data_IF_384928350497
#
_entry.id   IF_384928350497
#
_cell.length_a   1.000
_cell.length_b   1.000
_cell.length_c   1.000
_cell.angle_alpha   90.00
_cell.angle_beta   90.00
_cell.angle_gamma   90.00
#
_symmetry.space_group_name_H-M   'P 1'
#
loop_
_entity.id
_entity.type
_entity.pdbx_description
1 polymer ?
#
# COMPACT_ATOMS: atom_id res chain seq x y z
N UNK A 1 -11.47 2.63 -5.61
CA UNK A 1 -10.76 3.52 -4.47
C UNK A 1 -9.36 3.34 -4.76
N UNK A 2 -8.83 4.27 -4.62
CA UNK A 2 -6.93 4.43 -5.45
C UNK A 2 -5.94 4.30 -4.64
N UNK A 3 -5.10 3.56 -4.42
CA UNK A 3 -4.67 3.39 -3.81
C UNK A 3 -3.17 3.38 -3.99
N UNK A 4 -2.04 3.43 -3.25
CA UNK A 4 -0.58 3.68 -3.34
C UNK A 4 0.23 3.05 -2.32
N UNK A 5 1.00 2.35 -2.55
CA UNK A 5 2.24 1.43 -1.74
C UNK A 5 3.31 2.12 -1.26
N UNK A 6 3.73 2.56 -0.35
CA UNK A 6 4.98 3.20 0.01
C UNK A 6 6.06 1.80 0.48
N UNK A 7 7.07 1.62 0.30
CA UNK A 7 7.99 0.70 0.43
C UNK A 7 7.05 -0.54 -0.25
N UNK A 8 7.02 -0.60 -1.65
CA UNK A 8 6.10 -1.74 -2.22
C UNK A 8 7.20 -2.62 -3.04
N UNK A 9 8.97 -2.60 -2.32
CA UNK A 9 9.49 -3.92 -2.58
C UNK A 9 9.99 -4.64 -1.99
N UNK A 10 9.68 -4.37 -0.89
CA UNK A 10 10.00 -5.73 0.59
C UNK A 10 8.95 -6.72 0.18
N UNK A 11 8.77 -7.37 1.36
CA UNK A 11 7.82 -8.48 1.55
C UNK A 11 6.73 -8.03 1.82
N UNK A 12 6.40 -7.52 2.91
CA UNK A 12 5.49 -6.82 3.44
C UNK A 12 5.08 -6.10 1.95
N UNK A 13 4.97 -5.30 1.71
CA UNK A 13 4.55 -4.49 0.67
C UNK A 13 4.27 -5.25 -0.69
N UNK A 14 5.25 -6.38 -1.29
CA UNK A 14 4.60 -7.34 -1.92
C UNK A 14 3.35 -7.93 -1.75
N UNK A 15 3.53 -8.54 -0.45
CA UNK A 15 2.25 -9.73 -0.15
C UNK A 15 0.98 -8.40 0.24
N UNK A 16 1.33 -7.51 0.74
CA UNK A 16 -0.22 -6.24 0.11
C UNK A 16 -0.69 -6.02 -1.02
N UNK A 17 0.29 -5.93 -2.07
CA UNK A 17 0.01 -5.42 -3.67
C UNK A 17 -0.77 -7.04 -3.74
N UNK A 18 -0.04 -8.38 -3.47
CA UNK A 18 -0.61 -9.47 -4.18
C UNK A 18 -2.40 -9.55 -3.42
N UNK A 19 -2.33 -8.63 -2.19
CA UNK A 19 -4.02 -8.81 -2.20
C UNK A 19 -4.73 -8.08 -2.54
N UNK A 20 -4.33 -6.74 -2.70
CA UNK A 20 -5.01 -5.76 -3.18
C UNK A 20 -5.36 -5.65 -4.91
N UNK A 21 -4.32 -6.37 -5.56
CA UNK A 21 -4.86 -6.55 -7.18
C UNK A 21 -5.94 -7.36 -7.15
N UNK A 22 -6.55 -8.33 -6.59
CA UNK A 22 -7.21 -9.15 -6.71
C UNK A 22 -8.54 -8.79 -6.11
N UNK A 23 -8.15 -7.01 -5.52
CA UNK A 23 -9.83 -7.11 -4.86
C UNK A 23 -10.41 -5.60 -6.23
N UNK A 24 -11.60 -6.09 -5.87
CA UNK A 24 -12.03 -5.53 -7.53
C UNK A 24 -12.45 -4.18 -7.20
N UNK A 25 -12.66 -3.38 -5.60
CA UNK A 25 -12.92 -2.43 -5.65
C UNK A 25 -11.73 -0.84 -5.84
N UNK A 26 -10.51 -1.73 -5.66
CA UNK A 26 -9.19 -1.23 -5.61
C UNK A 26 -8.21 -1.60 -7.11
N UNK A 27 -8.03 0.26 -7.03
CA UNK A 27 -6.81 0.29 -8.41
C UNK A 27 -5.49 1.48 -7.08
N UNK A 28 -4.31 0.45 -8.22
CA UNK A 28 -2.80 0.91 -7.29
C UNK A 28 -2.66 1.58 -8.75
N UNK A 29 -2.43 3.32 -7.86
CA UNK A 29 -1.73 3.86 -8.86
C UNK A 29 -0.67 4.02 -8.37
N UNK A 30 -0.15 4.13 -6.85
CA UNK A 30 1.26 4.33 -6.81
C UNK A 30 2.13 3.69 -6.39
N UNK A 31 3.27 3.15 -6.35
CA UNK A 31 4.16 2.37 -5.91
C UNK A 31 5.61 2.86 -5.39
N UNK A 32 5.70 2.85 -4.08
CA UNK A 32 7.28 3.51 -4.28
C UNK A 32 8.27 2.55 -3.52
N UNK A 33 9.76 3.21 -3.98
CA UNK A 33 11.08 2.04 -3.28
C UNK A 33 11.93 3.43 -3.54
N UNK A 34 13.09 3.13 -2.86
CA UNK A 34 14.06 3.64 -2.43
C UNK A 34 15.22 3.39 -3.49
N UNK A 35 15.41 2.21 -3.96
CA UNK A 35 16.46 1.91 -4.80
C UNK A 35 15.50 1.29 -6.47
N UNK A 36 14.35 1.14 -6.40
CA UNK A 36 13.91 0.72 -7.57
C UNK A 36 13.23 1.48 -8.22
N UNK A 37 13.22 3.18 -8.33
CA UNK A 37 12.73 3.89 -9.23
C UNK A 37 12.66 3.39 -10.58
N UNK A 38 11.61 3.37 -11.03
CA UNK A 38 11.99 3.63 -12.75
C UNK A 38 12.01 1.88 -13.04
N UNK A 39 11.60 1.35 -12.16
CA UNK A 39 11.48 -0.51 -12.66
C UNK A 39 10.05 -0.75 -12.37
N UNK A 40 10.07 -1.77 -12.99
CA UNK A 40 8.48 -2.10 -13.25
C UNK A 40 8.30 -2.89 -11.70
N UNK A 41 6.93 -2.91 -11.20
CA UNK A 41 6.91 -3.56 -10.16
C UNK A 41 7.12 -4.75 -10.61
N UNK A 42 6.68 -5.13 -11.08
CA UNK A 42 6.66 -7.17 -11.44
C UNK A 42 7.75 -7.35 -11.68
N UNK A 43 8.84 -6.77 -12.17
CA UNK A 43 10.43 -7.36 -12.12
C UNK A 43 10.98 -7.50 -10.54
N UNK A 44 10.46 -6.84 -9.70
CA UNK A 44 10.88 -6.96 -8.15
C UNK A 44 10.03 -8.07 -7.35
N UNK A 45 8.66 -7.69 -7.78
CA UNK A 45 7.46 -8.81 -7.20
C UNK A 45 6.84 -9.53 -8.36
N UNK A 46 7.73 -10.38 -8.75
CA UNK A 46 7.48 -11.56 -9.88
C UNK A 46 5.66 -11.95 -10.02
N UNK A 47 5.13 -12.04 -8.66
CA UNK A 47 3.81 -12.55 -8.46
C UNK A 47 2.71 -11.62 -8.92
N UNK A 48 3.04 -10.53 -9.57
CA UNK A 48 2.21 -9.89 -9.93
C UNK A 48 2.19 -8.82 -11.64
N UNK A 49 3.33 -10.25 -11.81
CA UNK A 49 2.98 -10.02 -13.43
C UNK A 49 1.76 -10.29 -14.19
N UNK A 50 1.51 -9.64 -15.38
CA UNK A 50 0.07 -9.56 -15.53
C UNK A 50 -0.90 -8.68 -15.07
N UNK A 51 -0.82 -8.60 -14.00
CA UNK A 51 -1.67 -7.31 -12.98
C UNK A 51 -1.67 -6.22 -13.49
N UNK A 52 -0.47 -5.62 -13.18
CA UNK A 52 -0.15 -4.13 -13.56
C UNK A 52 1.85 -4.08 -14.45
N UNK A 53 0.89 -2.66 -14.91
CA UNK A 53 2.66 -2.84 -15.78
C UNK A 53 2.86 -1.12 -14.77
N UNK A 54 2.58 -0.75 -13.40
CA UNK A 54 3.30 0.34 -12.93
C UNK A 54 4.80 -0.20 -12.39
N UNK A 55 5.75 1.49 -12.59
CA UNK A 55 6.70 1.31 -11.88
C UNK A 55 6.81 1.91 -10.67
N UNK A 56 7.91 1.69 -10.08
CA UNK A 56 8.52 2.24 -8.80
C UNK A 56 8.77 3.99 -9.11
N UNK A 57 8.21 4.54 -8.13
CA UNK A 57 8.72 6.14 -8.28
C UNK A 57 9.55 6.52 -6.58
N UNK A 58 9.54 7.67 -6.78
CA UNK A 58 10.22 7.99 -5.75
C UNK A 58 8.42 8.70 -4.93
N UNK A 59 9.61 8.74 -3.50
CA UNK A 59 8.28 9.04 -2.47
C UNK A 59 8.05 10.76 -2.56
N UNK A 60 6.82 10.99 -2.92
CA UNK A 60 6.42 11.98 -3.10
C UNK A 60 5.24 12.54 -2.65
N UNK A 61 5.24 13.35 -1.11
CA UNK A 61 4.16 13.14 -0.67
C UNK A 61 2.77 13.97 -1.49
N UNK A 62 2.67 15.02 -2.17
CA UNK A 62 2.04 15.55 -2.59
C UNK A 62 1.38 14.48 -3.74
N UNK A 63 1.96 13.91 -4.70
CA UNK A 63 1.91 13.10 -5.51
C UNK A 63 0.87 11.56 -4.93
N UNK A 64 1.49 11.43 -3.85
CA UNK A 64 0.40 10.35 -3.19
C UNK A 64 -0.86 11.22 -2.43
N UNK A 65 -0.70 12.04 -2.14
CA UNK A 65 -2.40 12.82 -1.63
C UNK A 65 -2.92 13.21 -2.72
N UNK A 66 -2.71 13.08 -4.31
CA UNK A 66 -3.55 13.98 -5.48
C UNK A 66 -3.84 12.06 -5.96
N UNK A 67 -3.04 11.52 -6.27
CA UNK A 67 -3.67 9.81 -6.61
C UNK A 67 -4.10 8.80 -5.31
N UNK A 68 -4.11 8.84 -4.43
CA UNK A 68 -4.64 7.93 -3.74
C UNK A 68 -5.61 8.81 -3.08
N UNK A 69 -6.35 7.13 -2.10
CA UNK A 69 -7.61 7.72 -1.01
C UNK A 69 -7.18 7.73 -0.05
N UNK A 70 -5.92 6.34 -0.47
CA UNK A 70 -5.55 5.58 0.76
C UNK A 70 -4.19 4.98 0.57
N UNK A 71 -3.47 5.29 1.71
CA UNK A 71 -1.42 4.70 1.08
C UNK A 71 -1.41 3.61 2.61
N UNK A 72 -1.36 2.97 1.77
CA UNK A 72 -0.20 1.40 2.71
C UNK A 72 1.17 2.11 3.06
N UNK A 73 1.73 1.60 4.08
CA UNK A 73 3.05 2.03 4.63
C UNK A 73 3.63 0.79 4.98
N UNK A 74 4.86 0.38 4.38
CA UNK A 74 5.66 -0.99 4.30
C UNK A 74 6.77 -0.85 4.42
N UNK A 75 7.44 -0.03 5.34
CA UNK A 75 8.69 0.38 5.59
C UNK A 75 8.87 0.29 6.93
N UNK A 76 10.60 0.36 7.18
CA UNK A 76 11.03 0.00 8.73
C UNK A 76 10.40 1.06 9.63
N UNK A 77 10.08 0.73 10.64
CA UNK A 77 9.16 1.12 11.45
C UNK A 77 9.67 2.68 11.96
N UNK A 78 10.94 3.21 11.95
CA UNK A 78 11.96 4.25 12.36
C UNK A 78 11.31 5.50 10.93
N UNK A 79 11.43 4.81 9.61
CA UNK A 79 10.74 5.58 8.53
C UNK A 79 9.46 5.95 8.42
N UNK A 80 9.04 4.63 9.20
CA UNK A 80 7.18 5.20 8.82
C UNK A 80 6.77 5.93 9.59
N UNK A 81 7.73 6.62 10.70
CA UNK A 81 6.81 7.77 11.49
C UNK A 81 6.83 8.82 10.95
N UNK A 82 7.84 9.34 10.22
CA UNK A 82 7.84 10.30 9.39
C UNK A 82 7.17 10.80 8.22
N UNK A 83 6.99 9.51 7.47
CA UNK A 83 5.74 9.31 6.15
C UNK A 83 4.72 9.08 6.34
N UNK A 84 3.94 8.87 7.51
CA UNK A 84 2.72 8.48 8.52
C UNK A 84 1.89 9.71 8.69
N UNK A 85 3.10 10.79 9.67
CA UNK A 85 2.90 12.29 9.80
C UNK A 85 3.09 13.01 8.75
N UNK A 86 3.14 12.81 7.65
CA UNK A 86 3.57 13.60 6.76
C UNK A 86 2.27 13.59 5.85
N UNK A 87 1.83 12.58 6.03
CA UNK A 87 0.46 12.24 5.18
C UNK A 87 -0.79 12.41 5.96
N UNK A 88 -0.34 12.10 6.90
CA UNK A 88 -1.74 12.41 8.06
C UNK A 88 -1.66 13.81 8.11
N UNK A 89 -0.63 14.80 7.97
CA UNK A 89 -1.04 16.22 7.43
C UNK A 89 -1.47 16.96 6.68
N UNK A 90 -1.39 15.63 5.29
CA UNK A 90 -2.46 16.21 3.99
C UNK A 90 -3.66 15.09 4.06
N UNK A 91 -4.35 14.98 5.41
CA UNK A 91 -5.50 14.52 5.45
C UNK A 91 -5.71 12.99 4.50
N UNK A 92 -4.64 12.76 4.08
CA UNK A 92 -4.70 11.42 3.34
C UNK A 92 -5.29 10.34 4.68
N UNK A 93 -5.70 8.99 3.93
CA UNK A 93 -5.94 7.45 5.30
C UNK A 93 -4.67 6.80 4.96
N UNK A 94 -4.17 6.57 6.09
CA UNK A 94 -3.24 5.95 5.85
C UNK A 94 -3.34 4.65 6.61
N UNK A 95 -2.55 3.09 5.96
CA UNK A 95 -2.66 2.17 7.01
C UNK A 95 -1.48 1.54 6.86
N UNK A 96 -0.70 1.84 7.96
CA UNK A 96 0.86 1.77 8.72
C UNK A 96 1.10 0.09 8.81
N UNK A 97 1.80 -0.80 8.28
CA UNK A 97 2.20 -1.93 8.16
C UNK A 97 3.44 -1.94 8.82
N UNK A 98 3.93 -0.65 9.54
CA UNK A 98 5.63 -1.25 9.99
C UNK A 98 5.35 -1.94 10.85
N UNK A 99 4.59 -1.86 12.34
CA UNK A 99 4.18 -2.93 13.34
C UNK A 99 4.33 -3.94 13.06
N UNK A 100 3.61 -4.25 12.19
CA UNK A 100 3.07 -5.62 11.76
C UNK A 100 4.16 -6.71 11.01
N UNK A 101 5.20 -6.12 10.97
CA UNK A 101 6.34 -7.01 10.36
C UNK A 101 6.87 -7.61 11.13
N UNK A 102 6.35 -8.04 12.75
CA UNK A 102 6.86 -8.74 13.68
C UNK A 102 5.60 -10.50 13.74
N UNK A 103 4.26 -10.04 13.00
CA UNK A 103 3.43 -10.58 13.46
C UNK A 103 3.68 -12.04 12.08
N UNK A 104 4.18 -11.35 10.84
CA UNK A 104 4.28 -12.90 9.82
C UNK A 104 2.96 -13.57 9.92
N UNK A 105 1.86 -13.94 10.24
CA UNK A 105 1.36 -14.80 10.55
C UNK A 105 -0.39 -14.52 9.48
N UNK A 106 -1.26 -15.03 9.21
CA UNK A 106 -2.00 -15.39 8.41
C UNK A 106 -3.56 -14.40 8.54
N UNK A 107 -3.28 -14.43 9.85
CA UNK A 107 -4.55 -13.71 10.99
C UNK A 107 -3.92 -11.72 10.30
N UNK A 108 -2.75 -11.45 10.40
CA UNK A 108 -2.73 -10.12 10.79
C UNK A 108 -2.83 -10.06 9.08
N UNK A 109 -2.97 -10.69 8.53
CA UNK A 109 -3.20 -10.05 6.75
C UNK A 109 -4.87 -10.04 6.17
N UNK A 110 -5.23 -11.44 7.21
CA UNK A 110 -6.56 -11.62 7.13
C UNK A 110 -7.19 -10.26 7.43
N UNK A 111 -7.02 -9.56 8.75
CA UNK A 111 -7.56 -8.26 9.33
C UNK A 111 -7.40 -7.07 8.23
N UNK A 112 -6.28 -7.27 7.62
CA UNK A 112 -6.50 -5.83 6.79
C UNK A 112 -7.11 -5.99 5.34
N UNK A 113 -7.13 -6.98 5.11
CA UNK A 113 -7.79 -7.48 4.24
C UNK A 113 -9.20 -7.14 4.16
N UNK A 114 -9.59 -7.53 5.84
CA UNK A 114 -11.32 -7.14 6.04
C UNK A 114 -11.13 -5.61 6.20
N UNK A 115 -10.58 -4.87 6.47
CA UNK A 115 -10.04 -3.78 7.05
C UNK A 115 -10.56 -2.79 5.73
N UNK A 116 -9.78 -3.19 4.17
CA UNK A 116 -9.74 -2.81 3.47
C UNK A 116 -10.83 -3.22 2.70
N UNK A 117 -11.87 -4.53 2.53
CA UNK A 117 -13.23 -4.15 2.32
C UNK A 117 -13.82 -3.11 2.96
N UNK A 118 -13.69 -3.29 4.13
CA UNK A 118 -14.90 -2.39 5.21
C UNK A 118 -14.52 -0.59 4.58
N UNK A 119 -13.03 -0.49 4.03
CA UNK A 119 -13.03 1.01 3.30
C UNK A 119 -13.51 0.96 1.99
N UNK A 120 -13.83 0.09 1.57
CA UNK A 120 -14.02 -0.41 -0.45
C UNK A 120 -15.76 -0.32 -0.53
N UNK A 121 -16.47 -0.60 0.20
CA UNK A 121 -17.93 -0.62 0.52
C UNK A 121 -18.27 -0.26 2.10
N UNK A 122 -18.32 0.89 1.35
CA UNK A 122 -19.00 2.14 2.68
C UNK A 122 -20.37 1.95 3.10
N UNK A 123 -21.03 1.57 1.95
CA UNK A 123 -22.75 1.35 1.75
C UNK A 123 -22.99 -0.16 2.77
N UNK A 124 -21.53 -0.77 2.87
CA UNK A 124 -22.11 -2.02 3.82
C UNK A 124 -21.98 -1.81 5.09
N UNK A 125 -21.14 -1.03 5.58
CA UNK A 125 -21.08 -0.56 7.10
C UNK A 125 -22.06 -0.15 7.69
N UNK A 126 -22.40 -1.28 8.81
CA UNK A 126 -23.55 -1.64 9.40
C UNK A 126 -23.10 -0.90 10.48
N UNK A 127 -24.40 -0.40 11.07
CA UNK A 127 -24.76 0.12 12.62
C UNK A 127 -24.27 -0.69 13.41
#
# INVERSE_FOLDING_TARGET
MKVGVVGASGYVGGETLRLLVNHPEVEITTVTSRQHVGEYLHRVQPSLKGFTDLTFSELDYDKLTDKCDVVFTAVPHGTATEIVKALYDRGIKIIDLSADYRLHNQEAYDKWYLSLIHISEPTRRTP
#
